data_IF_180212219679
#
_entry.id   IF_180212219679
#
_cell.length_a   1.000
_cell.length_b   1.000
_cell.length_c   1.000
_cell.angle_alpha   90.00
_cell.angle_beta   90.00
_cell.angle_gamma   90.00
#
_symmetry.space_group_name_H-M   'P 1'
#
loop_
_entity.id
_entity.type
_entity.pdbx_description
1 polymer ?
#
# COMPACT_ATOMS: atom_id res chain seq x y z
N UNK A 1 -18.84 6.81 -6.98
CA UNK A 1 -17.93 5.53 -7.88
C UNK A 1 -16.79 5.54 -6.88
N UNK A 2 -16.31 4.59 -6.31
CA UNK A 2 -15.05 4.29 -6.06
C UNK A 2 -14.37 3.69 -7.26
N UNK A 3 -13.23 4.68 -7.50
CA UNK A 3 -12.08 4.39 -9.31
C UNK A 3 -11.08 3.88 -8.46
N UNK A 4 -10.60 2.45 -8.81
CA UNK A 4 -9.84 1.76 -8.69
C UNK A 4 -9.07 1.56 -10.06
N UNK A 5 -9.29 2.48 -10.95
CA UNK A 5 -8.56 2.09 -12.43
C UNK A 5 -6.76 2.31 -12.55
N UNK A 6 -6.37 2.61 -11.02
CA UNK A 6 -5.41 2.45 -11.11
C UNK A 6 -4.44 1.79 -10.20
N UNK A 7 -4.09 0.49 -10.61
CA UNK A 7 -3.36 -0.23 -9.65
C UNK A 7 -2.26 -0.73 -9.66
N UNK A 8 -1.32 -1.51 -8.85
CA UNK A 8 0.33 -2.03 -9.24
C UNK A 8 0.61 -0.81 -9.55
N UNK A 9 1.20 -1.56 -10.94
CA UNK A 9 2.01 -0.44 -12.15
C UNK A 9 1.43 0.26 -13.15
N UNK A 10 -0.03 0.01 -12.95
CA UNK A 10 -1.20 1.42 -13.76
C UNK A 10 -0.66 2.64 -12.60
N UNK A 11 -0.08 3.63 -13.97
CA UNK A 11 -0.33 5.10 -13.56
C UNK A 11 -1.36 5.70 -14.53
N UNK A 12 -2.01 7.11 -14.40
CA UNK A 12 -2.93 7.70 -15.40
C UNK A 12 -1.54 8.28 -16.19
N UNK A 13 -1.53 7.37 -17.50
CA UNK A 13 -0.62 8.21 -18.65
C UNK A 13 0.84 7.70 -18.60
N UNK A 14 1.22 6.81 -17.76
CA UNK A 14 2.62 5.97 -17.11
C UNK A 14 3.13 7.08 -16.98
N UNK A 15 2.76 8.11 -16.75
CA UNK A 15 3.60 9.45 -16.00
C UNK A 15 3.67 9.15 -14.49
N UNK A 16 4.76 8.56 -13.85
CA UNK A 16 4.97 8.38 -12.46
C UNK A 16 4.58 9.96 -11.49
N UNK A 17 3.64 10.90 -12.04
CA UNK A 17 3.55 12.26 -11.31
C UNK A 17 3.65 12.29 -9.80
N UNK A 18 2.55 11.39 -9.30
CA UNK A 18 2.65 11.08 -7.70
C UNK A 18 3.22 9.67 -7.09
N UNK A 19 3.66 9.98 -6.46
CA UNK A 19 4.52 8.75 -5.30
C UNK A 19 3.60 8.54 -4.48
N UNK A 20 2.35 8.96 -3.96
CA UNK A 20 1.61 8.92 -3.04
C UNK A 20 0.82 7.66 -3.32
N UNK A 21 1.06 6.51 -2.79
CA UNK A 21 -0.22 5.33 -2.87
C UNK A 21 -1.65 5.69 -2.17
N UNK A 22 -1.46 6.53 -1.30
CA UNK A 22 -2.62 7.04 -0.51
C UNK A 22 -2.29 8.48 0.40
N UNK A 23 -3.61 9.04 -0.16
CA UNK A 23 -3.51 10.93 0.27
C UNK A 23 -3.82 10.93 1.27
N UNK A 24 -3.14 10.93 2.46
CA UNK A 24 -3.47 11.66 3.73
C UNK A 24 -3.71 13.28 3.62
N UNK A 25 -5.45 13.69 3.29
CA UNK A 25 -4.77 14.93 2.96
C UNK A 25 -5.07 16.19 4.37
N UNK A 26 -5.13 17.37 4.38
CA UNK A 26 -5.20 18.28 5.50
C UNK A 26 -6.79 18.14 6.30
N UNK A 27 -7.56 17.76 5.42
CA UNK A 27 -9.15 17.92 5.64
C UNK A 27 -8.88 16.23 6.51
N UNK A 28 -8.32 15.38 6.02
CA UNK A 28 -8.49 14.39 7.24
C UNK A 28 -7.58 14.16 8.42
N UNK A 29 -6.72 15.13 8.98
CA UNK A 29 -5.83 15.81 9.51
C UNK A 29 -6.81 16.21 10.83
N UNK A 30 -7.21 17.40 10.19
CA UNK A 30 -8.52 18.39 10.69
C UNK A 30 -9.65 17.92 11.11
N UNK A 31 -10.05 16.67 10.45
CA UNK A 31 -11.10 15.82 11.60
C UNK A 31 -10.65 15.07 12.11
N UNK A 32 -9.43 14.58 12.45
CA UNK A 32 -8.78 13.73 13.85
C UNK A 32 -8.02 14.79 14.37
N UNK A 33 -8.37 16.21 14.57
CA UNK A 33 -7.83 17.39 15.58
C UNK A 33 -6.81 17.44 15.40
N UNK A 34 -6.20 17.26 14.15
CA UNK A 34 -4.67 17.31 13.70
C UNK A 34 -3.59 16.22 13.88
N UNK A 35 -1.84 16.72 13.73
CA UNK A 35 -1.03 15.10 13.68
C UNK A 35 -0.37 15.37 15.10
N UNK A 36 -0.98 16.11 16.44
CA UNK A 36 -0.56 15.69 17.47
C UNK A 36 -1.18 15.33 18.36
N UNK A 37 -2.65 14.93 17.67
CA UNK A 37 -4.24 14.36 18.58
C UNK A 37 -4.08 12.97 19.04
N UNK A 38 -4.49 12.81 19.92
CA UNK A 38 -4.57 11.65 20.49
C UNK A 38 -5.31 10.23 19.43
N UNK A 39 -6.69 11.63 18.24
CA UNK A 39 -7.04 10.45 17.09
C UNK A 39 -6.07 10.45 16.50
N UNK A 40 -5.07 11.16 15.84
CA UNK A 40 -4.35 11.16 15.24
C UNK A 40 -3.32 9.53 14.99
N UNK A 41 -2.66 9.86 16.50
CA UNK A 41 -2.16 8.51 17.14
C UNK A 41 -2.63 7.14 16.92
N UNK A 42 -4.18 6.93 17.34
CA UNK A 42 -4.81 6.24 17.23
C UNK A 42 -5.09 6.06 16.09
N UNK A 43 -5.27 6.50 14.91
CA UNK A 43 -4.92 6.42 13.97
C UNK A 43 -4.16 5.69 13.10
N UNK A 44 -2.84 6.41 13.62
CA UNK A 44 -1.51 5.54 14.12
C UNK A 44 -1.45 3.73 13.93
N UNK A 45 -1.89 4.20 14.83
CA UNK A 45 -1.79 3.16 15.63
C UNK A 45 -2.01 1.82 14.86
N UNK A 46 -3.77 2.00 14.54
CA UNK A 46 -4.30 0.94 13.83
C UNK A 46 -3.48 0.79 12.15
N UNK A 47 -2.86 1.88 11.44
CA UNK A 47 -2.50 1.41 10.77
C UNK A 47 -1.60 0.57 10.68
N UNK A 48 -0.27 0.62 11.94
CA UNK A 48 1.15 0.13 12.13
C UNK A 48 0.44 -1.47 12.40
N UNK A 49 -0.51 -1.79 12.91
CA UNK A 49 -1.08 -2.85 13.39
C UNK A 49 -1.93 -3.68 12.28
N UNK A 50 -2.45 -2.87 11.44
CA UNK A 50 -3.12 -3.36 10.23
C UNK A 50 -2.00 -4.28 9.16
N UNK A 51 -1.01 -3.44 8.89
CA UNK A 51 -0.44 -3.88 8.13
C UNK A 51 1.01 -4.70 9.22
N UNK A 52 1.07 -4.78 9.87
CA UNK A 52 1.73 -6.43 10.49
C UNK A 52 1.26 -7.14 10.50
N UNK A 53 -0.54 -7.12 10.72
CA UNK A 53 -1.03 -8.38 10.29
C UNK A 53 -1.21 -8.78 8.75
N UNK A 54 -1.45 -8.01 7.99
CA UNK A 54 -1.57 -7.71 6.98
C UNK A 54 -0.05 -8.38 5.52
N UNK A 55 1.31 -8.30 6.77
CA UNK A 55 2.22 -9.06 6.40
C UNK A 55 2.60 -10.06 6.59
N UNK A 56 2.16 -10.69 7.88
CA UNK A 56 1.50 -12.10 8.13
C UNK A 56 1.00 -13.15 6.56
N UNK A 57 0.23 -12.10 6.10
CA UNK A 57 -0.68 -12.79 5.30
C UNK A 57 0.15 -12.56 3.77
N UNK A 58 1.49 -11.64 4.02
CA UNK A 58 2.32 -11.33 2.60
C UNK A 58 1.92 -12.52 1.40
N UNK A 59 2.34 -13.43 1.58
CA UNK A 59 2.78 -15.01 0.68
C UNK A 59 0.91 -14.90 -0.02
N UNK A 60 -0.03 -15.25 0.63
CA UNK A 60 -1.03 -15.26 0.32
C UNK A 60 -2.07 -14.41 -0.84
N UNK A 61 -2.01 -12.97 -0.31
CA UNK A 61 -1.74 -12.11 -1.12
C UNK A 61 -1.16 -12.04 -2.18
N UNK A 62 0.00 -11.79 -2.42
CA UNK A 62 1.11 -11.83 -3.37
C UNK A 62 0.50 -13.36 -4.69
N UNK A 63 0.33 -14.23 -3.98
CA UNK A 63 -0.01 -15.28 -4.53
C UNK A 63 -1.82 -14.99 -5.21
N UNK A 64 -2.59 -14.57 -4.63
CA UNK A 64 -3.80 -14.39 -5.00
C UNK A 64 -3.86 -13.11 -6.81
N UNK A 65 -2.80 -12.42 -6.55
CA UNK A 65 -2.09 -11.49 -7.40
C UNK A 65 -1.41 -12.20 -8.97
N UNK A 66 -0.66 -12.77 -8.17
CA UNK A 66 -0.08 -14.18 -9.42
C UNK A 66 -1.06 -14.80 -9.97
N UNK A 67 -2.03 -15.70 -9.22
CA UNK A 67 -3.16 -16.68 -9.92
C UNK A 67 -3.87 -15.23 -11.19
N UNK A 68 -4.25 -14.51 -10.97
CA UNK A 68 -4.82 -12.87 -11.53
C UNK A 68 -3.98 -12.13 -13.28
N UNK A 69 -3.04 -13.06 -13.03
CA UNK A 69 -1.94 -12.87 -14.61
C UNK A 69 -2.33 -13.53 -15.35
N UNK A 70 -2.82 -15.07 -15.31
CA UNK A 70 -3.25 -16.03 -16.01
C UNK A 70 -4.76 -15.59 -16.96
N UNK A 71 -5.24 -14.63 -16.14
CA UNK A 71 -6.68 -14.20 -16.80
C UNK A 71 -7.14 -13.09 -17.65
N UNK A 72 -6.34 -12.42 -18.03
CA UNK A 72 -6.76 -11.39 -19.23
C UNK A 72 -5.22 -10.29 -18.97
N UNK A 73 -4.91 -9.58 -20.23
CA UNK A 73 -4.20 -8.41 -20.48
C UNK A 73 -4.58 -7.67 -19.67
N UNK A 74 -4.40 -7.74 -18.05
CA UNK A 74 -5.23 -6.17 -17.29
C UNK A 74 -3.91 -4.87 -17.30
N UNK A 75 -4.46 -3.96 -17.23
CA UNK A 75 -3.76 -2.44 -16.81
C UNK A 75 -2.99 -2.54 -16.01
N UNK A 76 -3.07 -3.18 -14.89
CA UNK A 76 -2.19 -3.20 -13.80
C UNK A 76 -1.14 -3.81 -13.52
N UNK A 77 -0.87 -4.57 -14.65
CA UNK A 77 0.41 -5.24 -15.20
C UNK A 77 1.08 -4.80 -16.13
N UNK A 78 1.18 -3.43 -16.90
CA UNK A 78 1.48 -2.57 -17.82
C UNK A 78 3.18 -2.93 -17.58
N UNK A 79 3.73 -2.55 -16.33
CA UNK A 79 5.78 -2.86 -15.89
C UNK A 79 5.93 -3.91 -15.94
N UNK A 80 5.04 -5.32 -16.92
CA UNK A 80 5.22 -6.83 -16.65
C UNK A 80 5.35 -7.36 -15.52
N UNK A 81 4.45 -9.11 -15.67
CA UNK A 81 3.87 -9.46 -14.36
C UNK A 81 5.20 -9.80 -13.14
N UNK A 82 6.36 -9.73 -13.39
CA UNK A 82 7.15 -10.20 -12.84
C UNK A 82 7.56 -8.97 -11.93
N UNK A 83 7.54 -7.76 -12.86
CA UNK A 83 8.02 -6.35 -11.71
C UNK A 83 6.99 -6.26 -10.93
N UNK A 84 5.58 -6.14 -11.11
CA UNK A 84 4.67 -6.15 -10.68
C UNK A 84 4.71 -6.66 -9.57
N UNK A 85 4.76 -8.21 -9.31
CA UNK A 85 4.92 -9.32 -8.22
C UNK A 85 5.95 -8.72 -7.38
N UNK A 86 7.16 -8.33 -7.81
CA UNK A 86 8.76 -7.72 -7.11
C UNK A 86 8.54 -6.82 -6.11
N UNK A 87 7.81 -5.75 -6.95
CA UNK A 87 6.98 -4.48 -7.05
C UNK A 87 6.55 -4.30 -5.30
N UNK A 88 5.41 -5.11 -5.23
CA UNK A 88 3.94 -5.71 -4.48
C UNK A 88 4.73 -6.57 -3.25
N UNK A 89 5.42 -7.13 -3.93
CA UNK A 89 6.30 -8.05 -2.44
C UNK A 89 7.21 -6.96 -1.57
N UNK A 90 7.79 -6.11 -2.26
CA UNK A 90 9.03 -5.38 -1.50
C UNK A 90 7.76 -4.19 -0.77
N UNK A 91 6.74 -3.80 -0.66
CA UNK A 91 5.68 -3.01 -0.03
C UNK A 91 5.45 -3.71 1.07
N UNK A 92 5.57 -5.09 1.09
CA UNK A 92 5.18 -5.88 2.56
C UNK A 92 6.35 -5.88 3.52
N UNK A 93 7.62 -5.25 3.16
CA UNK A 93 9.03 -4.89 3.95
C UNK A 93 9.02 -6.33 4.93
N UNK A 94 9.27 -7.63 4.24
CA UNK A 94 8.87 -9.01 4.58
C UNK A 94 10.83 -9.19 5.00
N UNK A 95 11.56 -8.75 5.11
CA UNK A 95 12.92 -8.45 5.44
C UNK A 95 13.66 -7.64 6.54
N UNK A 96 12.37 -6.74 6.95
CA UNK A 96 12.50 -5.53 7.89
C UNK A 96 11.83 -6.55 9.53
N UNK A 97 12.64 -6.15 10.54
CA UNK A 97 12.12 -6.84 11.57
C UNK A 97 10.51 -6.04 12.14
N UNK A 98 10.16 -6.54 13.05
CA UNK A 98 8.73 -5.91 13.56
C UNK A 98 9.00 -4.71 14.29
N UNK A 99 9.47 -4.61 14.93
CA UNK A 99 10.29 -3.35 15.63
C UNK A 99 10.65 -2.27 14.72
N UNK A 100 10.93 -3.14 13.99
CA UNK A 100 12.26 -1.45 13.31
C UNK A 100 10.80 -1.08 12.26
N UNK A 101 9.46 -1.83 11.63
CA UNK A 101 8.72 -1.17 11.24
C UNK A 101 7.68 -0.41 12.05
N UNK A 102 7.19 -1.04 12.93
CA UNK A 102 6.35 -0.34 14.36
C UNK A 102 7.24 1.14 14.82
N UNK A 103 8.64 1.24 15.01
CA UNK A 103 9.19 2.47 14.93
C UNK A 103 9.61 3.72 14.22
N UNK A 104 9.66 3.04 12.86
CA UNK A 104 10.18 4.11 11.89
C UNK A 104 9.58 5.65 11.55
N UNK A 105 8.66 5.89 12.23
CA UNK A 105 8.22 7.39 12.33
C UNK A 105 7.49 7.92 13.44
N UNK A 106 8.59 7.88 14.43
CA UNK A 106 8.88 8.46 15.47
C UNK A 106 9.57 9.89 15.40
#
# INVERSE_FOLDING_TARGET
>A
LVDYGYLLSNSPGNINFETSLFKLTQEFLDVMDGETSDNYEYFRTLIIRGFLEARKHADRIILLVEMMLSATKMPCFSGGPQYTLDALRERFMIGLPEDTVGMSQT
#
